data_IF_381377165438
#
_entry.id   IF_381377165438
#
_cell.length_a   1.000
_cell.length_b   1.000
_cell.length_c   1.000
_cell.angle_alpha   90.00
_cell.angle_beta   90.00
_cell.angle_gamma   90.00
#
_symmetry.space_group_name_H-M   'P 1'
#
loop_
_entity.id
_entity.type
_entity.pdbx_description
1 polymer ?
#
# COMPACT_ATOMS: atom_id res chain seq x y z
N UNK A 1 -18.76 26.19 -17.66
CA UNK A 1 -18.98 25.72 -16.62
C UNK A 1 -18.85 24.21 -16.16
N UNK A 2 -19.65 23.71 -17.52
CA UNK A 2 -19.93 22.34 -17.35
C UNK A 2 -18.66 21.22 -17.33
N UNK A 3 -17.46 21.62 -18.20
CA UNK A 3 -16.00 20.65 -18.45
C UNK A 3 -15.74 20.12 -16.67
N UNK A 4 -16.12 20.91 -15.66
CA UNK A 4 -15.90 20.59 -14.16
C UNK A 4 -16.64 19.89 -13.55
N UNK A 5 -17.97 19.63 -13.86
CA UNK A 5 -18.78 18.28 -13.48
C UNK A 5 -18.47 16.81 -14.16
N UNK A 6 -18.22 17.04 -15.53
CA UNK A 6 -18.10 15.47 -15.85
C UNK A 6 -16.76 14.83 -15.66
N UNK A 7 -15.90 15.80 -15.20
CA UNK A 7 -14.29 15.01 -14.58
C UNK A 7 -14.77 15.03 -13.02
N UNK A 8 -15.56 15.59 -12.34
CA UNK A 8 -15.62 15.32 -11.00
C UNK A 8 -16.24 13.69 -10.80
N UNK A 9 -17.75 13.70 -11.53
CA UNK A 9 -18.43 12.44 -11.89
C UNK A 9 -17.75 11.14 -11.93
N UNK A 10 -16.85 11.11 -12.80
CA UNK A 10 -15.90 10.12 -13.45
C UNK A 10 -14.48 9.58 -12.64
N UNK A 11 -14.28 10.87 -11.82
CA UNK A 11 -12.77 10.44 -11.27
C UNK A 11 -13.04 10.33 -9.69
N UNK A 12 -14.34 10.17 -9.09
CA UNK A 12 -14.77 9.88 -7.89
C UNK A 12 -15.43 8.55 -7.47
N UNK A 13 -16.24 8.65 -9.13
CA UNK A 13 -16.76 7.16 -8.76
C UNK A 13 -15.34 5.97 -9.25
N UNK A 14 -13.93 6.18 -9.76
CA UNK A 14 -13.58 5.21 -9.81
C UNK A 14 -13.14 4.79 -8.60
N UNK A 15 -12.74 6.52 -7.69
CA UNK A 15 -12.25 5.67 -6.32
C UNK A 15 -13.27 5.06 -4.54
N UNK A 16 -14.55 5.16 -5.35
CA UNK A 16 -15.50 4.40 -5.20
C UNK A 16 -16.10 3.24 -5.76
N UNK A 17 -15.27 2.87 -6.84
CA UNK A 17 -15.79 1.60 -7.35
C UNK A 17 -15.55 -0.13 -6.47
N UNK A 18 -16.87 -0.43 -6.21
CA UNK A 18 -16.96 -1.46 -5.04
C UNK A 18 -15.80 -2.73 -5.33
N UNK A 19 -15.19 -2.60 -4.18
CA UNK A 19 -13.94 -3.28 -4.56
C UNK A 19 -14.69 -5.18 -4.91
N UNK A 20 -14.49 -5.62 -5.58
CA UNK A 20 -14.76 -7.08 -5.65
C UNK A 20 -14.25 -7.61 -4.23
N UNK A 21 -15.31 -8.59 -3.64
CA UNK A 21 -14.73 -9.57 -2.70
C UNK A 21 -13.08 -9.74 -2.95
N UNK A 22 -12.96 -10.74 -3.73
CA UNK A 22 -11.09 -10.70 -4.15
C UNK A 22 -10.33 -9.91 -3.98
N UNK A 23 -10.37 -8.22 -5.05
CA UNK A 23 -9.84 -7.22 -4.71
C UNK A 23 -9.35 -6.75 -2.85
N UNK A 24 -10.66 -6.85 -2.26
CA UNK A 24 -10.76 -6.68 -1.16
C UNK A 24 -9.53 -7.26 0.23
N UNK A 25 -9.81 -9.14 -0.63
CA UNK A 25 -8.90 -9.71 0.10
C UNK A 25 -6.95 -9.76 0.11
N UNK A 26 -7.42 -9.00 -1.38
CA UNK A 26 -5.41 -8.65 -1.63
C UNK A 26 -5.37 -7.48 -0.95
N UNK A 27 -5.98 -6.48 -1.05
CA UNK A 27 -6.06 -5.20 -0.16
C UNK A 27 -5.90 -5.18 1.07
N UNK A 28 -6.77 -6.50 1.85
CA UNK A 28 -6.52 -6.47 2.97
C UNK A 28 -4.71 -7.27 3.65
N UNK A 29 -4.48 -8.04 2.81
CA UNK A 29 -3.30 -8.66 2.94
C UNK A 29 -2.28 -7.78 2.35
N UNK A 30 -2.27 -6.69 1.56
CA UNK A 30 -1.51 -5.99 1.33
C UNK A 30 -1.71 -5.51 2.60
N UNK A 31 -2.14 -4.88 3.37
CA UNK A 31 -2.24 -3.72 4.37
C UNK A 31 -1.54 -4.54 5.41
N UNK A 32 -2.34 -5.95 5.74
CA UNK A 32 -1.20 -6.67 6.93
C UNK A 32 0.29 -6.68 6.44
N UNK A 33 0.60 -7.27 4.71
CA UNK A 33 1.98 -7.17 5.01
C UNK A 33 2.56 -5.88 5.18
N UNK A 34 2.04 -5.24 4.39
CA UNK A 34 2.58 -3.07 5.28
C UNK A 34 2.66 -2.89 6.91
N UNK A 35 1.93 -3.17 7.53
CA UNK A 35 1.82 -3.13 8.98
C UNK A 35 2.95 -4.26 9.58
N UNK A 36 2.94 -5.56 9.26
CA UNK A 36 3.87 -5.77 10.07
C UNK A 36 5.68 -5.32 9.48
N UNK A 37 5.49 -5.30 8.16
CA UNK A 37 6.71 -4.33 7.91
C UNK A 37 7.11 -3.14 8.46
N UNK A 38 5.86 -2.43 8.59
CA UNK A 38 6.39 -1.41 9.71
C UNK A 38 6.64 -1.23 10.84
N UNK A 39 5.78 -2.14 11.90
CA UNK A 39 6.33 -2.95 12.88
C UNK A 39 7.83 -3.64 13.22
N UNK A 40 8.22 -4.20 12.01
CA UNK A 40 9.74 -4.82 11.83
C UNK A 40 10.83 -3.29 11.39
N UNK A 41 10.16 -2.48 10.53
CA UNK A 41 11.18 -1.68 10.56
C UNK A 41 11.53 -0.35 11.62
N UNK A 42 10.24 -0.20 12.40
CA UNK A 42 10.39 0.29 13.77
C UNK A 42 11.46 -0.46 14.90
N UNK A 43 10.86 -1.58 14.71
CA UNK A 43 11.99 -2.54 15.85
C UNK A 43 12.98 -2.62 15.43
N UNK A 44 13.79 -2.26 14.14
CA UNK A 44 14.66 -2.33 13.89
C UNK A 44 15.85 -0.59 14.14
N UNK A 45 14.79 0.20 13.95
CA UNK A 45 15.09 1.31 14.21
C UNK A 45 15.44 1.94 15.58
N UNK A 46 14.69 1.19 16.59
CA UNK A 46 14.34 1.03 18.18
C UNK A 46 15.89 0.64 18.80
N UNK A 47 15.90 -1.11 17.65
CA UNK A 47 17.18 -1.67 18.16
C UNK A 47 18.47 -0.56 17.76
N UNK A 48 18.74 0.13 16.55
CA UNK A 48 19.58 0.76 16.46
C UNK A 48 19.84 2.05 17.28
N UNK A 49 18.77 2.68 17.42
CA UNK A 49 19.10 3.56 18.29
C UNK A 49 19.71 3.42 19.72
N UNK A 50 19.21 2.17 19.99
CA UNK A 50 19.36 1.88 21.64
C UNK A 50 21.41 1.62 21.15
N UNK A 51 21.60 1.04 20.28
CA UNK A 51 23.09 0.28 20.06
C UNK A 51 23.73 1.24 19.49
N UNK A 52 23.40 2.49 19.21
CA UNK A 52 24.70 3.46 18.47
C UNK A 52 24.01 4.49 18.92
N UNK A 53 22.96 4.91 19.70
CA UNK A 53 22.40 6.14 20.22
C UNK A 53 21.86 7.45 19.28
N UNK A 54 21.45 6.40 18.24
CA UNK A 54 20.88 7.65 16.49
C UNK A 54 20.15 6.92 16.37
N UNK A 55 19.33 7.19 15.74
CA UNK A 55 18.20 7.32 14.52
C UNK A 55 18.57 6.68 13.59
N UNK A 56 18.22 5.65 12.82
CA UNK A 56 18.97 4.65 11.77
C UNK A 56 18.21 5.68 10.89
N UNK A 57 16.90 5.77 10.68
CA UNK A 57 15.94 6.07 10.10
C UNK A 57 14.67 6.95 10.68
N UNK A 58 14.27 8.25 10.24
CA UNK A 58 13.51 9.10 10.76
C UNK A 58 11.91 8.50 10.72
N UNK A 59 11.04 8.53 11.72
CA UNK A 59 9.63 8.24 11.86
C UNK A 59 8.87 8.13 10.56
N UNK A 60 9.29 9.23 9.44
CA UNK A 60 8.63 9.86 8.10
C UNK A 60 9.25 8.82 7.25
N UNK A 61 10.08 8.19 7.11
CA UNK A 61 11.20 7.43 6.31
C UNK A 61 10.45 6.27 6.43
N UNK A 62 10.14 5.82 7.73
CA UNK A 62 9.82 4.44 7.68
C UNK A 62 8.26 4.16 7.45
N UNK A 63 7.34 5.41 7.61
CA UNK A 63 6.38 5.37 7.61
C UNK A 63 5.69 5.40 5.71
N UNK A 64 7.03 6.12 5.44
CA UNK A 64 6.83 6.22 3.97
C UNK A 64 7.63 4.90 3.28
N UNK A 65 8.41 4.80 3.68
CA UNK A 65 8.90 2.89 3.15
C UNK A 65 7.47 1.90 3.36
N UNK A 66 6.85 2.03 4.46
CA UNK A 66 5.75 1.03 5.01
C UNK A 66 4.60 1.28 3.90
N UNK A 67 4.43 2.43 3.63
CA UNK A 67 2.88 3.16 2.63
C UNK A 67 4.15 2.12 1.01
N UNK A 68 4.94 2.29 0.68
CA UNK A 68 5.31 2.37 -0.52
C UNK A 68 5.60 0.54 -0.92
N UNK A 69 5.51 0.13 -0.03
CA UNK A 69 5.52 -1.39 0.35
C UNK A 69 4.31 -1.75 0.54
N UNK A 70 3.27 -1.32 0.47
CA UNK A 70 1.44 -1.84 0.56
C UNK A 70 1.26 -1.19 -0.51
N UNK A 71 1.48 -0.43 -1.75
CA UNK A 71 1.34 -0.02 -2.95
C UNK A 71 2.07 -1.45 -4.04
N UNK A 72 3.32 -1.80 -3.73
CA UNK A 72 3.99 -2.37 -4.69
C UNK A 72 3.41 -3.94 -4.69
N UNK A 73 3.01 -4.35 -3.23
CA UNK A 73 2.71 -5.86 -3.21
C UNK A 73 1.71 -5.89 -3.49
N UNK A 74 0.47 -4.46 -3.38
CA UNK A 74 -0.99 -4.87 -4.08
C UNK A 74 -0.78 -4.67 -5.57
N UNK A 75 0.38 -3.87 -5.92
CA UNK A 75 0.46 -3.68 -7.68
C UNK A 75 0.80 -5.29 -8.33
N UNK A 76 1.56 -6.10 -7.85
CA UNK A 76 2.36 -6.90 -7.96
C UNK A 76 1.05 -8.28 -8.11
N UNK A 77 0.59 -8.23 -6.56
CA UNK A 77 -0.95 -9.11 -6.25
C UNK A 77 -2.25 -9.12 -7.65
N UNK A 78 -1.98 -7.80 -7.73
CA UNK A 78 -3.26 -7.48 -8.91
C UNK A 78 -2.32 -7.93 -10.29
N UNK A 79 -0.97 -7.35 -10.72
CA UNK A 79 -0.23 -7.65 -12.02
C UNK A 79 -0.60 -9.50 -12.51
N UNK A 80 -0.05 -10.04 -11.23
CA UNK A 80 0.20 -12.10 -10.83
C UNK A 80 -1.07 -12.01 -10.98
N UNK A 81 -2.57 -12.00 -11.05
CA UNK A 81 -3.21 -12.04 -11.33
C UNK A 81 -4.34 -11.90 -12.42
N UNK A 82 -4.01 -10.99 -13.18
CA UNK A 82 -4.25 -10.17 -14.50
C UNK A 82 -3.62 -11.12 -15.18
N UNK A 83 -2.42 -11.76 -15.11
CA UNK A 83 -1.90 -13.04 -15.76
C UNK A 83 -2.71 -14.12 -16.17
N UNK A 84 -2.86 -14.85 -14.85
CA UNK A 84 -3.36 -15.90 -14.40
C UNK A 84 -4.80 -16.12 -15.00
N UNK A 85 -5.68 -15.29 -14.77
CA UNK A 85 -6.48 -15.24 -15.46
C UNK A 85 -6.90 -14.90 -17.39
N UNK A 86 -5.74 -14.60 -17.41
CA UNK A 86 -5.98 -14.33 -19.23
C UNK A 86 -5.46 -16.39 -19.41
N UNK A 87 -4.40 -16.88 -18.78
CA UNK A 87 -4.54 -18.11 -19.18
C UNK A 87 -5.66 -19.47 -19.17
N UNK A 88 -6.37 -18.72 -18.83
CA UNK A 88 -7.76 -19.69 -18.37
C UNK A 88 -8.85 -19.22 -19.25
#
# INVERSE_FOLDING_TARGET
>A
MEMVELFNKRGIMMFFKKMTSKQKNHSDRAMQVGYITLLFLLLVNLVGEYLFEKEILTTIQIFILGVFIVFIYEILLNYTYKITSKKN
#
